data_IF_696790304520
#
_entry.id   IF_696790304520
#
_cell.length_a   1.000
_cell.length_b   1.000
_cell.length_c   1.000
_cell.angle_alpha   90.00
_cell.angle_beta   90.00
_cell.angle_gamma   90.00
#
_symmetry.space_group_name_H-M   'P 1'
#
loop_
_entity.id
_entity.type
_entity.pdbx_description
1 polymer ?
#
# COMPACT_ATOMS: atom_id res chain seq x y z
N UNK A 1 24.74 -5.53 12.07
CA UNK A 1 23.75 -6.22 11.60
C UNK A 1 22.39 -5.35 12.22
N UNK A 2 21.69 -5.74 11.17
CA UNK A 2 20.47 -4.97 11.77
C UNK A 2 19.77 -5.86 12.58
N UNK A 3 18.21 -5.04 13.70
CA UNK A 3 17.15 -5.50 14.05
C UNK A 3 16.03 -4.80 12.84
N UNK A 4 15.20 -4.93 13.54
CA UNK A 4 13.51 -4.86 12.85
C UNK A 4 12.58 -4.37 14.61
N UNK A 5 12.19 -3.09 14.59
CA UNK A 5 11.09 -2.70 15.17
C UNK A 5 10.00 -2.24 14.71
N UNK A 6 8.65 -2.68 15.14
CA UNK A 6 7.42 -2.67 14.75
C UNK A 6 6.86 -1.39 15.03
N UNK A 7 6.60 -0.17 13.95
CA UNK A 7 6.39 1.25 13.98
C UNK A 7 5.23 1.31 15.18
N UNK A 8 4.23 0.12 15.62
CA UNK A 8 3.48 0.12 16.71
C UNK A 8 4.24 0.40 17.85
N UNK A 9 5.09 -0.29 18.56
CA UNK A 9 6.03 0.03 19.42
C UNK A 9 6.81 1.54 20.19
N UNK A 10 6.83 1.83 19.05
CA UNK A 10 7.25 3.34 19.06
C UNK A 10 6.82 4.26 19.16
N UNK A 11 7.12 5.81 19.57
CA UNK A 11 6.07 6.93 20.39
C UNK A 11 5.49 7.36 18.88
N UNK A 12 4.66 7.05 18.07
CA UNK A 12 4.08 8.02 17.11
C UNK A 12 2.83 8.38 17.13
N UNK A 13 2.87 10.26 16.79
CA UNK A 13 1.58 10.76 17.36
C UNK A 13 0.81 10.84 16.31
N UNK A 14 -0.32 10.30 16.99
CA UNK A 14 -1.81 10.38 16.22
C UNK A 14 -1.68 9.14 14.75
N UNK A 15 -1.73 8.25 15.34
CA UNK A 15 -1.17 6.77 14.42
C UNK A 15 -2.15 6.21 13.45
N UNK A 16 -3.44 7.24 13.24
CA UNK A 16 -4.09 6.97 12.14
C UNK A 16 -3.91 8.36 11.22
N UNK A 17 -2.90 9.21 11.33
CA UNK A 17 -2.94 10.29 10.70
C UNK A 17 -2.30 9.86 9.53
N UNK A 18 -1.84 10.06 8.13
CA UNK A 18 -0.82 9.88 7.09
C UNK A 18 0.61 10.80 7.28
N UNK A 19 -0.53 12.35 7.24
CA UNK A 19 0.78 13.16 7.53
C UNK A 19 1.69 13.06 9.03
N UNK A 20 1.10 12.85 9.73
CA UNK A 20 1.61 12.73 11.32
C UNK A 20 2.92 11.63 10.99
N UNK A 21 2.86 9.95 10.64
CA UNK A 21 3.61 9.08 9.95
C UNK A 21 4.28 9.29 8.79
N UNK A 22 4.21 10.25 8.09
CA UNK A 22 5.29 10.75 7.07
C UNK A 22 6.36 11.85 8.02
N UNK A 23 5.49 12.78 8.75
CA UNK A 23 6.70 13.51 9.30
C UNK A 23 7.63 12.62 10.55
N UNK A 24 7.32 11.43 11.41
CA UNK A 24 7.76 10.51 11.99
C UNK A 24 8.86 9.76 10.74
N UNK A 25 8.33 9.45 9.80
CA UNK A 25 9.06 8.46 8.87
C UNK A 25 10.38 9.46 8.72
N UNK A 26 10.28 10.87 8.14
CA UNK A 26 11.05 12.06 7.65
C UNK A 26 12.50 11.77 8.76
N UNK A 27 12.04 11.83 10.02
CA UNK A 27 13.01 11.96 10.88
C UNK A 27 14.13 10.71 10.70
N UNK A 28 14.00 9.69 10.00
CA UNK A 28 14.65 8.58 9.81
C UNK A 28 14.93 8.44 8.30
N UNK A 29 14.85 9.80 7.52
CA UNK A 29 14.80 9.83 5.57
C UNK A 29 14.07 8.67 5.06
N UNK A 30 13.01 8.22 5.72
CA UNK A 30 12.02 7.53 4.92
C UNK A 30 10.76 7.97 4.82
N UNK A 31 10.60 9.39 4.59
CA UNK A 31 9.31 9.69 4.18
C UNK A 31 8.75 9.49 2.92
N UNK A 32 10.29 9.09 1.36
CA UNK A 32 9.51 8.70 0.42
C UNK A 32 8.73 7.02 0.47
N UNK A 33 9.47 6.55 1.09
CA UNK A 33 9.39 4.90 1.14
C UNK A 33 7.58 4.64 2.06
N UNK A 34 7.29 5.69 2.71
CA UNK A 34 5.92 5.64 3.39
C UNK A 34 5.07 6.47 2.49
N UNK A 35 5.61 7.19 1.51
CA UNK A 35 4.50 7.88 0.65
C UNK A 35 3.81 6.49 -0.54
N UNK A 36 5.42 6.12 -0.79
CA UNK A 36 4.88 4.82 -1.81
C UNK A 36 4.31 3.51 -0.90
N UNK A 37 4.45 3.33 0.46
CA UNK A 37 3.39 2.19 1.04
C UNK A 37 2.11 2.77 0.85
N UNK A 38 2.22 4.23 1.17
CA UNK A 38 0.53 4.85 1.47
C UNK A 38 -0.36 4.45 -0.27
N UNK A 39 0.48 4.76 -1.26
CA UNK A 39 0.25 4.82 -2.83
C UNK A 39 0.05 3.34 -3.17
N UNK A 40 0.75 2.25 -3.03
CA UNK A 40 0.46 1.08 -2.98
C UNK A 40 -0.56 0.63 -2.37
N UNK A 41 -0.75 0.62 -0.91
CA UNK A 41 -1.71 0.45 -0.65
C UNK A 41 -2.72 0.38 -1.11
N UNK A 42 -3.28 1.89 -1.91
CA UNK A 42 -4.30 1.86 -2.60
C UNK A 42 -4.64 1.61 -3.72
N UNK A 43 -3.55 1.38 -4.42
CA UNK A 43 -3.88 0.34 -5.87
C UNK A 43 -3.71 -0.98 -5.40
N UNK A 44 -3.82 -1.53 -4.81
CA UNK A 44 -3.78 -3.06 -3.88
C UNK A 44 -4.90 -3.19 -3.08
N UNK A 45 -5.26 -2.10 -2.78
CA UNK A 45 -6.38 -2.02 -1.93
C UNK A 45 -6.44 -3.50 -0.30
N UNK A 46 -5.13 -2.84 0.08
CA UNK A 46 -4.20 -3.43 1.22
C UNK A 46 -5.28 -2.92 2.67
N UNK A 47 -6.19 -3.64 2.96
CA UNK A 47 -7.05 -3.11 3.95
C UNK A 47 -6.79 -3.96 5.43
N UNK A 48 -5.09 -4.20 5.34
CA UNK A 48 -4.53 -4.92 6.77
C UNK A 48 -3.51 -3.88 7.01
N UNK A 49 -3.34 -3.10 6.39
CA UNK A 49 -2.09 -2.17 6.99
C UNK A 49 -2.48 -1.29 8.23
N UNK A 50 -1.53 -1.95 8.72
CA UNK A 50 -1.68 -1.37 10.80
C UNK A 50 -0.24 -0.99 10.85
N UNK A 51 -0.18 -0.21 12.09
CA UNK A 51 1.84 -0.47 12.71
C UNK A 51 2.84 -1.37 13.09
N UNK A 52 2.05 -2.19 13.11
CA UNK A 52 2.72 -3.75 13.38
C UNK A 52 3.00 -4.01 11.95
N UNK A 53 2.13 -4.04 10.64
CA UNK A 53 3.00 -4.15 9.54
C UNK A 53 3.98 -3.01 8.92
N UNK A 54 4.32 -1.96 9.37
CA UNK A 54 4.86 -0.82 9.86
C UNK A 54 6.58 -1.07 10.44
N UNK A 55 7.33 -1.45 9.64
CA UNK A 55 9.32 -1.52 10.46
C UNK A 55 10.03 -1.02 10.01
N UNK A 56 10.59 -0.51 11.46
CA UNK A 56 11.97 0.37 11.25
C UNK A 56 13.12 -0.76 11.56
N UNK A 57 14.18 -0.66 10.72
CA UNK A 57 14.96 -1.09 10.70
C UNK A 57 16.18 -0.13 11.63
N UNK A 58 16.96 -0.68 12.51
CA UNK A 58 18.32 -0.65 13.87
C UNK A 58 19.29 -1.00 13.35
N UNK A 59 20.33 -0.24 13.60
CA UNK A 59 21.24 -0.85 14.29
C UNK A 59 21.60 -1.48 15.68
N UNK A 60 22.34 -2.73 15.29
CA UNK A 60 22.61 -4.01 16.87
C UNK A 60 23.15 -2.92 17.57
N UNK A 61 24.12 -2.17 17.20
CA UNK A 61 25.38 -2.28 18.20
C UNK A 61 25.31 -1.10 18.73
N UNK A 62 24.76 0.49 17.67
CA UNK A 62 24.37 1.46 18.10
C UNK A 62 23.07 1.68 18.54
N UNK A 63 21.86 0.65 18.69
CA UNK A 63 20.35 1.09 18.95
C UNK A 63 19.72 2.05 18.37
N UNK A 64 20.56 2.66 17.17
CA UNK A 64 19.86 3.44 16.56
C UNK A 64 18.78 3.39 15.44
N UNK A 65 17.98 4.11 14.68
CA UNK A 65 16.98 3.69 13.68
C UNK A 65 17.46 4.04 12.80
N UNK A 66 17.60 3.03 11.48
CA UNK A 66 18.64 3.59 10.59
C UNK A 66 17.75 4.12 9.16
N UNK A 67 16.54 3.78 9.39
CA UNK A 67 15.05 4.03 8.35
C UNK A 67 14.46 2.74 8.37
N UNK A 68 13.26 3.26 7.51
CA UNK A 68 12.03 2.31 7.05
C UNK A 68 12.81 0.97 6.58
N UNK A 69 12.04 -0.13 7.48
CA UNK A 69 12.23 -1.78 6.71
C UNK A 69 11.15 -1.74 5.14
N UNK A 70 11.73 -2.46 4.49
CA UNK A 70 10.83 -2.85 3.07
C UNK A 70 9.50 -3.12 3.37
N UNK A 71 8.36 -2.92 2.42
CA UNK A 71 7.41 -2.58 2.86
C UNK A 71 6.91 -4.44 2.65
N UNK A 72 6.30 -4.64 3.73
CA UNK A 72 5.60 -6.37 3.75
C UNK A 72 4.34 -6.58 4.37
N UNK A 73 3.80 -7.79 4.47
CA UNK A 73 2.74 -8.38 4.78
C UNK A 73 1.28 -7.64 3.89
N UNK A 74 1.14 -7.37 2.74
CA UNK A 74 0.24 -7.44 1.79
C UNK A 74 -0.58 -8.52 1.46
N UNK A 75 -0.85 -9.61 2.12
CA UNK A 75 -1.36 -10.64 1.93
C UNK A 75 -2.77 -10.36 1.86
N UNK A 76 -3.26 -9.47 2.48
CA UNK A 76 -4.75 -9.12 2.69
C UNK A 76 -5.16 -7.52 2.04
N UNK A 77 -4.79 -7.83 0.18
CA UNK A 77 -4.99 -6.90 -0.64
C UNK A 77 -5.38 -7.74 -1.91
N UNK A 78 -6.04 -7.18 -2.64
CA UNK A 78 -6.88 -7.39 -4.08
C UNK A 78 -7.58 -7.75 -4.12
N UNK A 79 -8.44 -7.17 -3.07
CA UNK A 79 -10.17 -7.92 -2.97
C UNK A 79 -9.97 -9.24 -2.61
N UNK A 80 -9.01 -10.06 -1.85
CA UNK A 80 -8.83 -11.42 -1.63
C UNK A 80 -9.91 -12.21 -1.13
N UNK A 81 -11.01 -11.80 -0.57
CA UNK A 81 -12.16 -12.81 0.01
C UNK A 81 -13.33 -12.39 -1.12
N UNK A 82 -13.39 -11.67 -2.62
CA UNK A 82 -14.37 -11.76 -3.41
C UNK A 82 -14.05 -12.82 -3.99
N UNK A 83 -14.99 -13.71 -4.77
CA UNK A 83 -14.95 -14.64 -5.94
C UNK A 83 -15.00 -13.81 -7.10
N UNK A 84 -14.17 -14.20 -8.36
CA UNK A 84 -14.18 -13.71 -9.82
C UNK A 84 -15.23 -13.48 -10.19
N UNK A 85 -16.43 -14.27 -10.36
CA UNK A 85 -17.50 -13.56 -10.66
C UNK A 85 -18.29 -12.35 -10.14
N UNK A 86 -18.25 -11.72 -9.18
CA UNK A 86 -18.52 -10.90 -7.90
C UNK A 86 -17.51 -9.43 -8.65
N UNK A 87 -16.26 -9.59 -8.40
CA UNK A 87 -15.38 -8.80 -8.98
C UNK A 87 -15.08 -8.43 -10.39
N UNK A 88 -15.69 -9.21 -11.55
CA UNK A 88 -15.86 -8.94 -12.82
C UNK A 88 -17.43 -8.18 -13.36
N UNK A 89 -19.08 -8.82 -11.90
CA UNK A 89 -19.92 -8.01 -12.46
C UNK A 89 -20.13 -6.78 -11.67
N UNK A 90 -19.26 -6.75 -10.29
CA UNK A 90 -19.38 -5.39 -9.70
C UNK A 90 -18.17 -4.79 -9.36
N UNK A 91 -17.29 -4.40 -9.36
CA UNK A 91 -16.09 -3.74 -9.64
C UNK A 91 -16.06 -2.42 -8.49
N UNK A 92 -17.08 -2.11 -8.82
CA UNK A 92 -16.76 -0.31 -7.74
C UNK A 92 -17.52 -1.00 -6.55
N UNK A 93 -18.27 -1.80 -6.88
CA UNK A 93 -19.03 -2.17 -5.04
C UNK A 93 -18.15 -2.98 -4.37
N UNK A 94 -17.29 -3.79 -5.12
CA UNK A 94 -16.12 -4.31 -3.96
C UNK A 94 -15.11 -3.71 -3.66
N UNK A 95 -14.69 -2.49 -4.40
CA UNK A 95 -13.94 -1.43 -4.05
C UNK A 95 -14.23 -0.68 -2.81
N UNK A 96 -15.90 -0.36 -3.18
CA UNK A 96 -16.64 0.30 -2.04
C UNK A 96 -16.67 -0.52 -0.35
N UNK A 97 -16.44 -1.81 -0.35
CA UNK A 97 -16.03 -2.42 0.77
C UNK A 97 -14.65 -2.55 1.25
N UNK A 98 -14.01 -1.47 0.59
CA UNK A 98 -12.64 -2.05 1.35
C UNK A 98 -12.72 -0.46 2.20
N UNK A 99 -12.04 -0.44 3.06
CA UNK A 99 -11.44 0.33 4.09
C UNK A 99 -9.98 0.40 4.28
N UNK A 100 -8.93 1.41 4.46
CA UNK A 100 -7.59 1.31 5.20
C UNK A 100 -7.52 1.22 6.27
N UNK A 101 -6.81 0.86 7.40
CA UNK A 101 -6.93 0.65 8.87
C UNK A 101 -6.59 2.51 9.47
N UNK A 102 -5.09 2.55 8.57
CA UNK A 102 -4.56 3.81 9.03
C UNK A 102 -5.32 5.14 8.40
N UNK A 103 -6.06 5.57 8.03
CA UNK A 103 -6.06 6.24 7.09
C UNK A 103 -7.90 5.92 6.70
N UNK A 104 -9.24 6.91 6.49
CA UNK A 104 -10.45 7.01 6.01
C UNK A 104 -10.36 6.67 4.72
N UNK A 105 -9.39 6.46 3.77
CA UNK A 105 -10.11 6.77 2.57
C UNK A 105 -8.71 6.67 2.24
N UNK A 106 -8.44 5.30 1.00
CA UNK A 106 -7.65 4.99 0.07
C UNK A 106 -7.05 6.23 -1.11
N UNK A 107 -7.60 6.60 -1.79
CA UNK A 107 -7.56 7.22 -2.62
C UNK A 107 -7.00 8.93 -2.11
N UNK A 108 -7.87 9.13 -1.31
CA UNK A 108 -7.86 10.84 -0.27
C UNK A 108 -6.17 11.18 0.46
N UNK A 109 -6.16 9.88 0.31
CA UNK A 109 -4.65 9.51 1.61
C UNK A 109 -3.53 9.74 0.11
N UNK A 110 -3.47 8.87 -0.83
CA UNK A 110 -2.70 8.24 -1.47
C UNK A 110 -2.43 9.72 -2.39
N UNK A 111 -3.28 10.63 -2.84
CA UNK A 111 -3.57 11.86 -3.81
C UNK A 111 -3.01 12.78 -2.62
N UNK A 112 -3.24 12.99 -1.35
CA UNK A 112 -2.30 13.78 -0.55
C UNK A 112 -0.95 13.91 -0.20
N UNK A 113 -0.42 12.42 -0.52
CA UNK A 113 0.90 12.18 -0.38
C UNK A 113 1.68 12.03 -1.95
N UNK A 114 1.18 12.41 -2.98
CA UNK A 114 1.84 12.01 -4.28
C UNK A 114 2.54 13.30 -4.67
N UNK A 115 3.71 13.17 -4.75
CA UNK A 115 4.66 13.93 -5.66
C UNK A 115 4.81 13.73 -6.90
N UNK A 116 4.70 14.57 -7.81
CA UNK A 116 5.19 14.52 -9.15
C UNK A 116 6.23 13.90 -9.82
N UNK A 117 7.13 12.85 -9.26
CA UNK A 117 7.97 12.10 -9.43
C UNK A 117 7.01 10.50 -9.16
N UNK A 118 6.37 10.30 -8.15
CA UNK A 118 5.59 9.25 -7.80
C UNK A 118 4.17 9.38 -8.99
N UNK A 119 3.68 10.50 -8.95
CA UNK A 119 2.44 10.91 -10.13
C UNK A 119 3.46 10.16 -11.54
N UNK A 120 4.39 10.91 -12.00
CA UNK A 120 4.63 10.12 -13.36
C UNK A 120 5.08 8.35 -13.52
N UNK A 121 5.86 7.82 -12.23
CA UNK A 121 5.64 6.81 -12.31
C UNK A 121 3.82 5.90 -12.58
N UNK A 122 3.16 6.33 -11.98
CA UNK A 122 2.08 5.96 -11.63
C UNK A 122 1.43 5.60 -13.06
N UNK A 123 1.52 7.52 -13.90
CA UNK A 123 1.29 7.33 -15.13
C UNK A 123 1.54 6.48 -16.14
N UNK A 124 3.08 5.74 -15.94
CA UNK A 124 3.70 5.01 -17.01
C UNK A 124 3.01 3.00 -16.57
N UNK A 125 2.42 2.89 -15.45
CA UNK A 125 1.58 1.94 -14.94
C UNK A 125 0.42 2.29 -15.99
N UNK A 126 -0.22 2.88 -16.91
CA UNK A 126 -1.57 3.01 -17.56
C UNK A 126 -1.60 1.78 -18.71
N UNK A 127 -2.53 0.69 -18.41
CA UNK A 127 -3.09 -0.26 -18.95
C UNK A 127 -2.24 -1.59 -18.35
N UNK A 128 -1.93 -1.61 -16.84
CA UNK A 128 -1.13 -2.55 -16.21
C UNK A 128 -1.83 -3.75 -16.43
N UNK A 129 -1.46 -5.16 -16.55
CA UNK A 129 -1.79 -5.83 -16.76
C UNK A 129 -0.89 -7.24 -15.74
N UNK A 130 -2.09 -7.99 -14.63
CA UNK A 130 -1.15 -8.95 -13.59
C UNK A 130 -0.55 -9.97 -14.63
N UNK A 131 0.48 -10.89 -14.83
CA UNK A 131 0.89 -11.74 -15.61
C UNK A 131 0.74 -13.20 -14.37
N UNK A 132 0.97 -14.59 -15.11
CA UNK A 132 0.70 -15.70 -14.43
C UNK A 132 2.42 -15.56 -13.22
N UNK A 133 1.64 -15.94 -12.45
CA UNK A 133 2.55 -16.53 -11.51
C UNK A 133 3.51 -18.22 -12.01
N UNK A 134 4.84 -17.86 -12.12
CA UNK A 134 6.07 -19.06 -12.78
C UNK A 134 5.58 -20.13 -11.38
N UNK A 135 5.23 -21.37 -11.98
CA UNK A 135 4.74 -22.23 -11.19
C UNK A 135 3.50 -22.28 -10.26
N UNK A 136 2.58 -21.28 -9.78
CA UNK A 136 1.13 -21.10 -9.42
C UNK A 136 0.07 -20.88 -10.20
N UNK A 137 -0.95 -21.67 -10.15
CA UNK A 137 -1.84 -21.95 -11.06
C UNK A 137 -2.87 -20.86 -10.35
N UNK A 138 -3.36 -19.28 -11.35
CA UNK A 138 -4.01 -18.25 -10.85
C UNK A 138 -5.06 -18.15 -12.48
N UNK A 139 -6.30 -18.49 -12.11
CA UNK A 139 -7.14 -18.27 -13.24
C UNK A 139 -7.04 -17.31 -14.07
N UNK A 140 -7.13 -17.15 -15.26
CA UNK A 140 -6.91 -16.02 -16.46
C UNK A 140 -8.11 -14.88 -16.09
N UNK A 141 -9.19 -15.38 -16.21
CA UNK A 141 -10.39 -13.97 -15.25
C UNK A 141 -9.94 -13.55 -14.00
N UNK A 142 -9.73 -14.18 -13.04
CA UNK A 142 -9.20 -13.34 -11.99
C UNK A 142 -8.33 -12.56 -12.36
N UNK A 143 -6.96 -12.50 -13.02
CA UNK A 143 -6.00 -11.60 -13.21
C UNK A 143 -6.42 -10.45 -13.94
N UNK A 144 -7.40 -10.74 -14.95
CA UNK A 144 -7.87 -9.79 -15.91
C UNK A 144 -8.81 -9.30 -14.83
N UNK A 145 -9.62 -9.56 -14.30
CA UNK A 145 -10.47 -8.51 -13.11
C UNK A 145 -9.34 -7.95 -12.25
N UNK A 146 -8.26 -8.70 -11.54
CA UNK A 146 -7.78 -7.63 -10.79
C UNK A 146 -6.75 -6.24 -11.85
N UNK A 147 -6.67 -6.75 -12.54
CA UNK A 147 -6.11 -6.05 -13.41
C UNK A 147 -7.16 -5.24 -13.57
N UNK A 148 -7.76 -5.00 -13.94
CA UNK A 148 -9.07 -3.96 -14.20
C UNK A 148 -9.65 -2.93 -12.57
N UNK A 149 -9.72 -3.85 -11.94
CA UNK A 149 -9.72 -2.95 -10.52
C UNK A 149 -8.40 -2.22 -10.33
N UNK A 150 -6.74 -2.27 -10.38
CA UNK A 150 -5.95 -2.04 -10.36
C UNK A 150 -6.20 -0.74 -10.99
N UNK A 151 -6.49 -0.34 -12.21
CA UNK A 151 -6.52 0.31 -13.42
C UNK A 151 -7.53 1.47 -12.93
N UNK A 152 -8.63 0.68 -12.23
CA UNK A 152 -10.01 2.45 -11.54
C UNK A 152 -9.29 2.93 -10.53
N UNK A 153 -8.12 2.20 -9.56
CA UNK A 153 -7.84 2.99 -8.94
C UNK A 153 -6.43 3.37 -9.34
N UNK A 154 -5.90 3.36 -9.79
CA UNK A 154 -4.38 3.98 -10.68
C UNK A 154 -5.58 5.66 -11.32
N UNK A 155 -6.49 5.19 -12.03
CA UNK A 155 -7.54 6.26 -12.25
C UNK A 155 -7.55 7.35 -11.38
N UNK A 156 -8.56 6.73 -10.39
CA UNK A 156 -8.76 7.56 -9.28
C UNK A 156 -7.44 8.46 -8.98
N UNK A 157 -6.40 7.91 -8.61
CA UNK A 157 -5.49 8.52 -7.66
C UNK A 157 -4.56 9.87 -8.92
N UNK A 158 -4.83 9.67 -10.03
CA UNK A 158 -4.48 10.23 -10.76
C UNK A 158 -5.08 12.02 -11.29
N UNK A 159 -6.23 11.20 -10.77
CA UNK A 159 -7.24 12.55 -10.87
C UNK A 159 -6.91 13.79 -9.95
#
# INVERSE_FOLDING_TARGET
KYGLVKMSALPVPNRRNPAALLRFAAQYGSEDLMRRMFVLDALILNIDRHLGNVGFLFDNDTMRITGMAPIYDNNRSLLFYFDTETLEKRPEWCISKCEPRISGDFIKTAQAVLTDELRAKLKNMAGFQFQPPVGINVPMDRLEALSRILNIQLNKILQ
#
